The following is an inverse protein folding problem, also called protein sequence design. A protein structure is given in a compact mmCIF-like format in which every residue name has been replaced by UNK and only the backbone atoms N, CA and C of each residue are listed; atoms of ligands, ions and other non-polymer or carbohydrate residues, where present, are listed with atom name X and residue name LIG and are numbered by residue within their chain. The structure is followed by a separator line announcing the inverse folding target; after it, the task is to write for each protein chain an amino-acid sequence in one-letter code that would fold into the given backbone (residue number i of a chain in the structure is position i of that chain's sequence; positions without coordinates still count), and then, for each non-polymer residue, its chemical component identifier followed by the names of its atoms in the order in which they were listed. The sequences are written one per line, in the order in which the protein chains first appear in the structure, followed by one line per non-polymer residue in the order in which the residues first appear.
data_IF_527108118429
#
_entry.id   IF_527108118429
#
_cell.length_a   1.000
_cell.length_b   1.000
_cell.length_c   1.000
_cell.angle_alpha   90.00
_cell.angle_beta   90.00
_cell.angle_gamma   90.00
#
_symmetry.space_group_name_H-M   'P 1'
#
loop_
_entity.id
_entity.type
_entity.pdbx_description
1 polymer ?
#
# COMPACT_ATOMS: atom_id res chain seq x y z
N UNK A 1 -7.36 3.26 6.75
CA UNK A 1 -6.23 2.50 6.95
C UNK A 1 -5.48 3.39 8.55
N UNK A 2 -5.30 3.31 9.42
CA UNK A 2 -4.32 3.98 10.48
C UNK A 2 -2.75 3.18 10.79
N UNK A 3 -1.73 4.47 10.41
CA UNK A 3 -0.84 3.88 11.16
C UNK A 3 -0.61 4.36 12.25
N UNK A 4 0.08 2.87 12.95
CA UNK A 4 0.46 2.75 14.26
C UNK A 4 2.24 2.52 14.27
N UNK A 5 3.03 3.84 15.09
CA UNK A 5 4.32 3.87 15.27
C UNK A 5 4.55 1.86 16.12
N UNK A 6 5.51 1.22 15.46
CA UNK A 6 5.76 0.45 16.04
C UNK A 6 6.74 0.74 17.29
N UNK A 7 7.41 1.37 17.61
CA UNK A 7 8.68 1.69 18.69
C UNK A 7 7.85 2.23 19.78
N UNK A 8 6.79 2.80 19.28
CA UNK A 8 6.15 4.28 20.26
C UNK A 8 4.64 4.19 19.97
N UNK A 9 3.74 2.88 20.02
CA UNK A 9 1.87 3.22 19.65
C UNK A 9 1.62 4.12 20.29
N UNK A 10 1.07 5.01 19.81
CA UNK A 10 0.14 5.71 20.00
C UNK A 10 -1.20 5.53 20.73
N UNK A 11 -1.88 6.27 22.04
CA UNK A 11 -3.23 5.69 21.97
C UNK A 11 -4.25 6.23 21.18
N UNK A 12 -4.02 7.57 20.46
CA UNK A 12 -4.79 8.04 19.61
C UNK A 12 -4.93 7.28 18.50
N UNK A 13 -3.93 6.39 17.90
CA UNK A 13 -3.98 5.47 16.68
C UNK A 13 -5.32 4.03 17.14
N UNK A 14 -5.14 3.88 18.48
CA UNK A 14 -5.71 3.03 19.59
C UNK A 14 -7.81 3.65 19.52
N UNK A 15 -6.99 4.84 19.88
CA UNK A 15 -8.56 5.36 20.38
C UNK A 15 -9.40 5.29 18.80
N UNK A 16 -9.19 5.65 17.75
CA UNK A 16 -9.67 6.34 16.42
C UNK A 16 -10.13 4.75 15.89
N UNK A 17 -9.68 3.14 16.18
CA UNK A 17 -10.12 1.86 16.22
C UNK A 17 -11.09 1.99 16.96
N UNK A 18 -11.16 2.06 18.20
CA UNK A 18 -12.75 2.10 18.96
C UNK A 18 -13.49 2.68 18.37
N UNK A 19 -13.22 4.52 18.21
CA UNK A 19 -14.36 5.27 18.21
C UNK A 19 -14.72 6.19 17.10
N UNK A 20 -13.89 5.26 15.62
CA UNK A 20 -14.21 5.85 14.69
C UNK A 20 -14.42 4.71 13.73
N UNK A 21 -14.62 3.35 14.33
CA UNK A 21 -14.77 2.19 13.44
C UNK A 21 -13.62 1.77 12.34
N UNK A 22 -12.83 2.08 12.31
CA UNK A 22 -11.37 2.15 11.61
C UNK A 22 -10.80 0.92 11.85
N UNK A 23 -11.23 -0.14 10.56
CA UNK A 23 -11.20 -1.79 10.50
C UNK A 23 -9.74 -2.09 10.13
N UNK A 24 -8.84 -1.17 10.01
CA UNK A 24 -7.51 -1.59 9.72
C UNK A 24 -6.69 -0.73 9.99
N UNK A 25 -5.28 -1.70 10.04
CA UNK A 25 -3.77 -0.85 10.90
C UNK A 25 -2.82 -1.38 9.65
N UNK A 26 -1.84 -0.05 10.00
CA UNK A 26 -0.73 -0.36 9.26
C UNK A 26 0.26 -0.21 10.14
N UNK A 27 1.25 -1.16 10.64
CA UNK A 27 2.64 -0.98 11.53
C UNK A 27 3.37 -0.13 10.41
N UNK A 28 4.19 1.06 11.22
CA UNK A 28 5.16 1.80 10.82
C UNK A 28 6.38 2.12 11.88
N UNK A 29 7.10 2.27 11.24
CA UNK A 29 8.79 2.43 11.38
C UNK A 29 9.61 1.31 11.99
N UNK A 30 10.38 1.04 11.75
CA UNK A 30 11.29 0.57 11.96
C UNK A 30 11.51 -0.09 13.38
N UNK A 31 11.48 -1.53 13.53
CA UNK A 31 11.19 -2.11 15.17
C UNK A 31 12.28 -3.09 14.97
N UNK A 32 13.02 -3.08 16.02
CA UNK A 32 13.46 -4.48 17.06
C UNK A 32 13.15 -4.88 17.94
N UNK A 33 11.99 -4.40 18.43
CA UNK A 33 11.56 -5.33 19.21
C UNK A 33 10.59 -6.68 19.17
N UNK A 34 11.19 -6.97 18.48
CA UNK A 34 11.33 -8.83 18.31
C UNK A 34 9.66 -9.22 18.32
N UNK A 35 9.63 -10.19 17.71
CA UNK A 35 7.81 -11.01 17.31
C UNK A 35 6.65 -11.00 18.80
N UNK A 36 7.79 -10.77 20.08
CA UNK A 36 6.88 -11.54 20.92
C UNK A 36 5.70 -9.38 21.56
N UNK A 37 6.45 -8.82 21.08
CA UNK A 37 6.41 -7.69 21.28
C UNK A 37 5.23 -7.09 19.88
N UNK A 38 5.88 -7.25 19.13
CA UNK A 38 4.71 -7.05 17.53
C UNK A 38 3.95 -7.48 17.72
N UNK A 39 3.68 -9.00 18.25
CA UNK A 39 2.29 -9.59 18.67
C UNK A 39 1.45 -8.85 19.02
N UNK A 40 1.97 -9.01 20.65
CA UNK A 40 1.53 -7.41 21.40
C UNK A 40 0.68 -6.74 21.10
N UNK A 41 1.45 -6.04 20.25
CA UNK A 41 0.84 -4.83 19.52
C UNK A 41 -0.42 -4.47 18.91
N UNK A 42 -0.16 -6.39 17.98
CA UNK A 42 -1.23 -6.40 17.55
C UNK A 42 -2.36 -6.59 17.80
N UNK A 43 -2.17 -7.31 19.38
CA UNK A 43 -3.52 -7.83 19.59
C UNK A 43 -4.05 -6.81 20.34
N UNK A 44 -3.29 -6.07 20.76
CA UNK A 44 -3.99 -4.41 21.52
C UNK A 44 -4.57 -3.56 20.48
N UNK A 45 -4.33 -4.05 19.31
CA UNK A 45 -5.59 -3.34 18.43
C UNK A 45 -6.59 -4.59 17.90
N UNK A 46 -6.39 -5.21 17.65
CA UNK A 46 -7.10 -6.70 17.02
C UNK A 46 -8.54 -6.80 18.18
N UNK A 47 -7.96 -6.91 19.56
CA UNK A 47 -8.65 -7.18 20.59
C UNK A 47 -9.49 -6.10 21.12
N UNK A 48 -9.67 -5.04 20.18
CA UNK A 48 -10.70 -3.90 20.67
C UNK A 48 -12.02 -3.81 19.53
N UNK A 49 -11.70 -4.58 18.28
CA UNK A 49 -12.87 -4.50 17.71
C UNK A 49 -13.80 -5.45 18.24
N UNK A 50 -14.91 -5.00 18.61
CA UNK A 50 -16.17 -6.22 19.58
C UNK A 50 -16.90 -6.46 18.04
N UNK A 51 -16.93 -7.94 18.10
CA UNK A 51 -17.70 -8.52 17.62
C UNK A 51 -18.71 -7.79 16.85
N UNK A 52 -19.59 -7.48 18.05
CA UNK A 52 -20.96 -6.28 17.24
C UNK A 52 -21.06 -5.06 16.63
N UNK A 53 -19.07 -4.44 16.63
CA UNK A 53 -19.01 -3.27 15.61
C UNK A 53 -18.54 -3.54 14.41
N UNK A 54 -18.04 -4.49 13.98
CA UNK A 54 -17.72 -5.24 12.71
C UNK A 54 -18.44 -6.03 12.04
N UNK A 55 -19.51 -6.71 12.72
CA UNK A 55 -20.35 -7.65 12.37
C UNK A 55 -19.71 -8.87 12.04
N UNK A 56 -18.27 -8.87 12.99
CA UNK A 56 -17.38 -10.14 12.80
C UNK A 56 -16.39 -10.15 11.73
N UNK A 57 -16.41 -8.92 10.96
CA UNK A 57 -14.98 -8.52 9.83
C UNK A 57 -13.80 -8.62 10.55
N UNK A 58 -13.02 -9.51 10.21
CA UNK A 58 -11.48 -9.24 10.81
C UNK A 58 -10.58 -7.82 10.13
N UNK A 59 -9.87 -7.50 10.90
CA UNK A 59 -9.03 -6.32 11.10
C UNK A 59 -8.17 -6.52 9.90
N UNK A 60 -7.68 -5.97 8.84
CA UNK A 60 -6.35 -5.95 8.02
C UNK A 60 -5.47 -5.63 9.19
N UNK A 61 -4.50 -6.14 9.31
CA UNK A 61 -3.52 -5.58 9.48
C UNK A 61 -2.09 -5.67 8.84
N UNK A 62 -1.39 -4.19 8.17
CA UNK A 62 -0.68 -3.83 7.01
C UNK A 62 0.90 -3.79 7.70
N UNK A 63 1.54 -3.99 6.63
CA UNK A 63 2.90 -3.67 7.22
C UNK A 63 4.41 -3.42 5.54
N UNK A 64 5.52 -2.38 5.93
CA UNK A 64 6.31 -2.70 5.17
C UNK A 64 7.28 -3.50 5.33
N UNK A 65 7.45 -4.78 4.54
CA UNK A 65 8.62 -5.85 4.99
C UNK A 65 8.92 -5.83 3.07
N UNK A 66 9.34 -5.00 2.91
CA UNK A 66 10.06 -5.36 1.57
C UNK A 66 11.66 -5.51 1.46
N UNK A 67 12.09 -5.80 2.45
CA UNK A 67 13.42 -5.83 2.93
C UNK A 67 14.33 -4.42 3.12
N UNK A 68 16.00 -5.21 3.21
CA UNK A 68 16.74 -3.52 3.17
C UNK A 68 16.49 -2.66 4.25
N UNK A 69 16.86 -1.25 3.35
CA UNK A 69 16.03 -0.23 4.06
C UNK A 69 14.27 -0.15 4.58
N UNK A 70 13.73 -0.65 3.66
CA UNK A 70 12.27 -0.88 3.93
C UNK A 70 11.69 -2.03 4.24
N UNK A 71 12.11 -2.17 5.62
CA UNK A 71 11.81 -3.21 6.62
C UNK A 71 11.25 -3.37 7.84
N UNK A 72 10.02 -3.08 8.25
CA UNK A 72 9.40 -2.29 9.55
C UNK A 72 9.63 -3.50 10.52
N UNK A 73 9.73 -4.59 10.16
CA UNK A 73 9.55 -5.73 11.58
C UNK A 73 10.93 -6.47 11.84
N UNK A 74 12.02 -6.30 12.59
CA UNK A 74 12.99 -6.96 12.96
C UNK A 74 13.33 -7.06 14.52
N UNK A 75 14.51 -7.72 14.60
CA UNK A 75 15.21 -8.31 15.88
C UNK A 75 14.51 -9.84 15.93
N UNK A 76 14.58 -10.34 17.26
CA UNK A 76 13.93 -11.59 17.23
C UNK A 76 13.33 -11.75 17.25
N UNK A 77 13.26 -13.37 16.08
CA UNK A 77 12.28 -13.92 15.38
C UNK A 77 11.69 -13.25 13.80
N UNK A 78 12.60 -12.31 13.29
CA UNK A 78 12.73 -11.56 12.14
C UNK A 78 13.74 -11.57 11.03
N UNK A 79 13.71 -12.40 10.42
CA UNK A 79 14.71 -12.70 8.85
C UNK A 79 15.10 -11.04 8.73
N UNK A 80 16.23 -11.01 8.29
CA UNK A 80 16.92 -9.81 7.64
C UNK A 80 16.91 -9.88 6.56
N UNK A 81 15.54 -9.23 5.57
CA UNK A 81 15.76 -9.38 4.31
C UNK A 81 16.61 -8.40 3.69
N UNK A 82 17.09 -9.05 2.68
CA UNK A 82 18.02 -8.38 1.32
C UNK A 82 17.07 -7.43 0.93
N UNK A 83 17.80 -6.38 0.57
CA UNK A 83 17.31 -5.10 -0.82
C UNK A 83 16.52 -6.00 -1.99
N UNK A 84 15.45 -5.09 -2.70
CA UNK A 84 14.56 -6.15 -3.72
C UNK A 84 15.55 -5.83 -4.88
N UNK A 85 16.72 -5.06 -4.75
CA UNK A 85 17.82 -5.53 -6.02
C UNK A 85 18.38 -6.56 -5.41
N UNK A 86 18.81 -6.80 -4.47
CA UNK A 86 19.45 -8.18 -4.22
C UNK A 86 18.77 -9.34 -4.07
N UNK A 87 17.80 -9.71 -3.87
CA UNK A 87 16.42 -10.43 -4.21
C UNK A 87 16.18 -10.63 -5.91
N UNK A 88 16.21 -9.85 -6.58
CA UNK A 88 16.22 -9.60 -7.72
C UNK A 88 17.77 -10.51 -8.78
N UNK A 89 18.34 -10.95 -7.42
CA UNK A 89 19.99 -11.57 -8.16
C UNK A 89 19.87 -13.28 -7.30
N UNK A 90 18.73 -13.44 -6.99
CA UNK A 90 18.10 -14.82 -6.52
C UNK A 90 17.72 -15.54 -7.44
N UNK A 91 17.74 -16.87 -8.20
CA UNK A 91 16.30 -17.36 -8.58
C UNK A 91 15.23 -17.23 -8.28
N UNK A 92 14.19 -17.21 -9.02
CA UNK A 92 12.63 -17.02 -8.21
C UNK A 92 12.60 -18.31 -7.34
N UNK A 93 12.65 -19.71 -7.54
CA UNK A 93 12.51 -20.44 -6.72
C UNK A 93 13.02 -20.27 -5.55
N UNK A 94 13.87 -19.86 -5.64
CA UNK A 94 15.13 -19.10 -4.23
C UNK A 94 14.22 -18.04 -3.30
N UNK A 95 14.12 -17.52 -4.46
CA UNK A 95 13.34 -16.01 -3.63
C UNK A 95 12.05 -16.24 -3.05
N UNK A 96 11.20 -17.14 -3.63
CA UNK A 96 10.13 -17.90 -3.28
C UNK A 96 9.85 -18.17 -1.89
N UNK A 97 11.47 -19.91 -2.06
CA UNK A 97 11.50 -20.41 -0.72
C UNK A 97 12.05 -19.44 0.63
N UNK A 98 12.50 -18.29 0.25
CA UNK A 98 13.09 -17.18 1.11
C UNK A 98 11.68 -16.74 1.82
N UNK A 99 10.93 -16.18 0.95
CA UNK A 99 10.01 -15.21 0.94
C UNK A 99 8.43 -15.93 1.48
N UNK A 100 8.31 -17.44 1.65
CA UNK A 100 7.87 -18.46 2.40
C UNK A 100 8.01 -18.20 3.83
N UNK A 101 9.51 -18.46 4.19
CA UNK A 101 9.38 -17.79 5.54
C UNK A 101 9.12 -16.91 6.21
N UNK A 102 9.32 -15.54 5.40
CA UNK A 102 9.30 -14.39 5.76
C UNK A 102 7.94 -13.91 6.52
N UNK A 103 6.88 -14.63 5.27
CA UNK A 103 5.59 -14.75 5.47
C UNK A 103 5.29 -15.35 6.72
N UNK A 104 5.95 -16.62 6.90
CA UNK A 104 5.24 -17.00 7.94
C UNK A 104 5.99 -16.25 9.30
N UNK A 105 6.87 -15.66 9.22
CA UNK A 105 7.55 -14.41 10.57
C UNK A 105 6.06 -13.42 10.50
N UNK A 106 5.44 -12.61 9.55
CA UNK A 106 4.43 -12.25 9.25
C UNK A 106 3.22 -12.99 9.90
N UNK A 107 2.65 -13.93 9.30
CA UNK A 107 1.59 -14.25 9.74
C UNK A 107 1.58 -14.75 11.63
N UNK A 108 2.92 -14.84 12.15
CA UNK A 108 2.81 -15.22 13.36
C UNK A 108 2.44 -14.11 13.96
N UNK A 109 3.02 -13.14 13.75
CA UNK A 109 2.21 -11.54 14.41
C UNK A 109 1.28 -11.01 14.43
N UNK A 110 0.16 -11.80 13.49
CA UNK A 110 -1.12 -11.40 13.02
C UNK A 110 -0.72 -10.62 11.75
N UNK A 111 -0.19 -10.13 10.90
CA UNK A 111 -0.18 -9.28 10.04
C UNK A 111 -0.38 -10.32 8.50
N UNK A 112 -1.37 -9.56 8.15
CA UNK A 112 -2.52 -10.11 6.86
C UNK A 112 -2.44 -9.53 5.75
N UNK A 113 -1.19 -8.48 5.41
CA UNK A 113 -1.26 -7.96 4.51
C UNK A 113 0.00 -6.92 4.56
N UNK A 114 0.91 -7.61 3.15
CA UNK A 114 2.61 -6.68 3.67
C UNK A 114 2.11 -6.04 2.26
N UNK A 115 2.40 -4.25 2.61
CA UNK A 115 2.24 -3.55 1.00
C UNK A 115 3.79 -3.42 0.61
N UNK A 116 4.15 -4.88 -0.12
CA UNK A 116 4.67 -5.04 -0.86
C UNK A 116 4.26 -6.23 -2.17
N UNK A 117 4.80 -6.60 -2.92
CA UNK A 117 6.62 -6.47 -3.50
C UNK A 117 6.01 -5.14 -4.53
N UNK A 118 7.81 -4.13 -4.46
CA UNK A 118 7.23 -2.89 -5.30
C UNK A 118 7.85 -3.57 -6.31
N UNK A 119 6.58 -3.30 -8.01
CA UNK A 119 6.76 -3.57 -8.92
C UNK A 119 6.98 -2.25 -9.81
N UNK A 120 7.82 -1.73 -9.59
CA UNK A 120 8.26 -0.18 -9.90
C UNK A 120 9.51 -0.63 -10.97
N UNK A 121 9.36 -0.13 -12.23
CA UNK A 121 10.65 -0.08 -12.97
C UNK A 121 11.56 1.08 -13.63
N UNK A 122 12.54 1.21 -12.33
CA UNK A 122 13.35 2.35 -12.73
C UNK A 122 14.20 1.67 -13.91
N UNK A 123 14.96 2.76 -14.80
CA UNK A 123 16.07 2.33 -15.74
C UNK A 123 17.57 1.84 -15.47
N UNK A 124 18.21 1.20 -15.97
CA UNK A 124 19.74 1.33 -15.01
C UNK A 124 20.52 2.38 -14.69
N UNK A 125 20.52 3.48 -16.03
CA UNK A 125 20.80 4.49 -15.95
C UNK A 125 20.03 5.26 -15.11
N UNK A 126 19.15 5.32 -14.87
CA UNK A 126 18.33 6.48 -14.05
C UNK A 126 17.81 6.24 -12.56
N UNK A 127 18.35 4.70 -12.53
CA UNK A 127 18.40 4.20 -10.90
C UNK A 127 18.91 5.27 -9.92
N UNK A 128 20.13 5.63 -9.89
CA UNK A 128 20.42 6.28 -9.08
C UNK A 128 20.03 8.01 -9.23
N UNK A 129 19.52 8.54 -10.16
CA UNK A 129 18.53 9.38 -9.70
C UNK A 129 17.30 9.43 -9.19
N UNK A 130 16.26 8.08 -9.47
CA UNK A 130 15.56 7.65 -8.76
C UNK A 130 15.34 7.80 -7.38
N UNK A 131 14.71 8.89 -6.96
CA UNK A 131 15.25 9.13 -5.31
C UNK A 131 14.01 8.20 -4.78
N UNK A 132 12.64 8.00 -4.89
CA UNK A 132 12.03 6.96 -4.12
C UNK A 132 12.15 5.37 -4.24
N UNK A 133 12.99 4.90 -5.20
CA UNK A 133 13.06 3.38 -5.55
C UNK A 133 14.47 3.00 -6.03
N UNK A 134 15.08 3.43 -7.34
CA UNK A 134 16.55 3.15 -7.60
C UNK A 134 17.24 3.42 -6.10
N UNK A 135 17.47 4.50 -5.67
CA UNK A 135 18.58 4.69 -5.06
C UNK A 135 18.65 3.67 -3.82
N UNK A 136 17.25 3.56 -3.88
CA UNK A 136 17.01 3.06 -2.08
C UNK A 136 16.97 1.16 -2.42
N UNK A 137 17.32 0.64 -3.76
CA UNK A 137 16.95 -0.58 -4.07
C UNK A 137 16.11 -1.57 -3.84
N UNK A 138 14.88 -0.23 -4.10
CA UNK A 138 13.90 -1.21 -4.11
C UNK A 138 12.79 -1.79 -4.84
N UNK A 139 13.63 -1.46 -6.30
CA UNK A 139 13.20 -2.36 -7.32
C UNK A 139 14.21 -3.96 -7.96
N UNK A 140 13.32 -4.31 -8.20
CA UNK A 140 13.98 -6.33 -8.34
C UNK A 140 15.02 -6.11 -9.32
N UNK A 141 15.11 -5.49 -10.06
CA UNK A 141 15.80 -4.96 -11.54
C UNK A 141 15.17 -3.98 -12.18
N UNK A 142 15.69 -3.73 -13.40
CA UNK A 142 15.51 -2.67 -14.74
C UNK A 142 14.48 -2.63 -15.60
N UNK A 143 14.39 -4.20 -15.68
CA UNK A 143 13.48 -4.49 -16.52
C UNK A 143 12.25 -5.01 -16.21
N UNK A 144 11.12 -4.74 -16.86
CA UNK A 144 9.66 -5.46 -16.91
C UNK A 144 9.51 -6.91 -16.56
N UNK A 145 10.47 -8.09 -17.08
CA UNK A 145 10.37 -8.88 -16.78
C UNK A 145 11.35 -9.80 -15.97
N UNK A 146 12.39 -8.92 -15.75
CA UNK A 146 12.52 -8.97 -14.03
C UNK A 146 11.71 -8.80 -12.74
N UNK A 147 11.04 -7.63 -12.70
CA UNK A 147 10.72 -7.31 -12.21
C UNK A 147 9.55 -7.93 -11.57
N UNK A 148 8.61 -8.70 -12.65
CA UNK A 148 7.94 -9.55 -12.71
C UNK A 148 8.35 -10.90 -12.15
N UNK A 149 8.98 -11.15 -13.19
CA UNK A 149 9.76 -12.70 -12.27
C UNK A 149 9.46 -12.62 -10.95
N UNK A 150 10.32 -11.73 -10.13
CA UNK A 150 10.74 -11.78 -8.53
C UNK A 150 9.52 -11.42 -8.08
N UNK A 151 8.99 -10.37 -8.21
CA UNK A 151 7.64 -9.75 -7.41
C UNK A 151 6.67 -10.89 -7.90
N UNK A 152 6.40 -12.37 -8.73
CA UNK A 152 6.01 -13.11 -8.80
C UNK A 152 6.39 -13.79 -7.66
N UNK A 153 7.70 -14.54 -7.68
CA UNK A 153 8.62 -15.09 -6.49
C UNK A 153 8.09 -14.99 -5.24
N UNK A 154 8.19 -13.54 -4.84
CA UNK A 154 7.69 -13.01 -3.50
C UNK A 154 6.83 -13.39 -2.97
N UNK A 155 5.33 -12.57 -4.39
CA UNK A 155 4.33 -12.85 -3.84
C UNK A 155 3.76 -14.56 -3.49
N UNK A 156 4.14 -15.46 -4.10
CA UNK A 156 3.97 -16.92 -4.14
C UNK A 156 4.61 -16.90 -2.77
N UNK A 157 5.16 -16.69 -2.25
CA UNK A 157 5.91 -17.34 -0.69
C UNK A 157 5.52 -16.48 0.08
N UNK A 158 5.21 -15.37 0.29
CA UNK A 158 3.85 -14.86 1.21
C UNK A 158 2.62 -15.37 1.30
N UNK A 159 2.18 -15.68 -0.04
CA UNK A 159 0.96 -16.66 0.36
C UNK A 159 0.61 -17.94 0.54
N UNK A 160 2.13 -18.64 1.05
CA UNK A 160 1.81 -20.10 1.50
C UNK A 160 1.56 -19.61 2.86
N UNK A 161 2.10 -18.64 3.28
CA UNK A 161 1.76 -18.23 4.83
C UNK A 161 0.00 -17.49 5.09
N UNK A 162 -0.33 -17.43 4.23
CA UNK A 162 -1.91 -16.70 3.97
C UNK A 162 -1.69 -15.28 3.70
N UNK A 163 -0.65 -14.58 4.26
CA UNK A 163 -0.18 -13.14 3.92
C UNK A 163 -0.50 -12.65 2.78
N UNK A 164 -1.65 -11.75 2.33
CA UNK A 164 -1.52 -10.88 1.30
C UNK A 164 -0.69 -9.47 1.03
N UNK A 165 -0.73 -9.59 -0.47
CA UNK A 165 0.30 -8.64 -1.11
C UNK A 165 -0.54 -7.66 -1.91
N UNK A 166 0.45 -6.49 -1.72
CA UNK A 166 -0.05 -4.93 -2.45
C UNK A 166 0.73 -4.77 -3.21
N UNK A 167 0.81 -4.90 -4.53
CA UNK A 167 2.05 -4.38 -5.57
C UNK A 167 1.90 -3.13 -5.85
N UNK A 168 2.79 -2.47 -5.59
CA UNK A 168 2.95 -0.75 -5.72
C UNK A 168 4.20 -0.49 -6.76
N UNK A 169 4.21 1.18 -6.90
CA UNK A 169 3.05 2.38 -6.70
C UNK A 169 2.45 2.62 -7.85
N UNK A 170 1.14 2.25 -8.48
CA UNK A 170 0.62 2.01 -9.26
C UNK A 170 0.33 3.85 -9.74
N UNK A 171 1.07 4.47 -11.18
CA UNK A 171 0.68 3.39 -12.34
C UNK A 171 2.60 2.90 -12.19
N UNK A 172 3.49 3.50 -11.37
CA UNK A 172 5.01 3.27 -11.65
C UNK A 172 5.76 4.23 -10.95
N UNK A 173 6.82 3.97 -9.97
CA UNK A 173 6.99 5.33 -9.72
C UNK A 173 8.75 4.82 -10.10
N UNK A 174 9.05 4.56 -11.09
CA UNK A 174 10.20 3.64 -11.62
C UNK A 174 11.15 5.21 -12.60
N UNK A 175 9.97 6.39 -12.92
CA UNK A 175 10.66 7.05 -13.78
C UNK A 175 10.82 8.56 -13.52
N UNK A 176 10.24 8.97 -11.97
CA UNK A 176 10.24 9.55 -10.98
C UNK A 176 11.51 9.84 -10.62
N UNK A 177 12.12 11.50 -10.49
CA UNK A 177 13.32 11.86 -9.75
C UNK A 177 12.70 11.84 -8.24
N UNK A 178 11.72 12.57 -7.90
CA UNK A 178 11.51 13.35 -6.39
C UNK A 178 10.58 12.15 -5.48
N UNK A 179 10.81 11.68 -4.82
CA UNK A 179 10.64 11.31 -3.51
C UNK A 179 9.31 11.80 -3.23
N UNK A 180 7.80 11.40 -3.55
CA UNK A 180 6.86 12.21 -2.92
C UNK A 180 6.21 12.20 -1.02
N UNK A 181 7.05 11.33 -0.76
CA UNK A 181 6.78 11.70 0.69
C UNK A 181 7.39 13.07 1.09
N UNK A 182 8.64 13.51 0.28
CA UNK A 182 9.77 14.53 0.76
C UNK A 182 9.59 15.67 0.06
N UNK A 183 8.69 15.67 -1.53
CA UNK A 183 8.59 16.27 -1.99
C UNK A 183 7.61 16.32 -3.06
N UNK A 184 7.25 18.13 -3.35
CA UNK A 184 5.98 18.35 -3.87
C UNK A 184 6.24 18.31 -5.07
N UNK A 185 5.22 18.06 -6.18
CA UNK A 185 5.44 18.40 -7.43
C UNK A 185 5.92 17.80 -8.71
N UNK A 186 5.94 16.34 -7.90
CA UNK A 186 6.63 15.03 -8.62
C UNK A 186 5.81 14.53 -9.62
N UNK A 187 6.73 14.61 -10.78
CA UNK A 187 5.45 14.22 -11.58
C UNK A 187 6.43 13.38 -13.29
N UNK A 188 5.60 11.90 -13.15
CA UNK A 188 6.88 11.62 -14.62
C UNK A 188 5.76 11.86 -15.90
N UNK A 189 6.73 12.62 -16.81
CA UNK A 189 6.51 12.95 -18.26
C UNK A 189 6.88 11.92 -19.30
N UNK A 190 7.17 10.72 -19.14
CA UNK A 190 7.12 9.39 -19.50
C UNK A 190 5.78 8.95 -19.95
N UNK A 191 5.36 8.15 -18.81
CA UNK A 191 5.02 6.63 -17.86
C UNK A 191 3.70 7.27 -19.13
N UNK A 192 2.94 6.26 -19.96
CA UNK A 192 1.64 6.37 -20.10
C UNK A 192 1.39 4.52 -20.09
N UNK A 193 -0.20 4.53 -20.41
CA UNK A 193 -0.81 3.09 -20.58
C UNK A 193 0.22 1.92 -21.21
N UNK A 194 0.50 2.54 -22.10
CA UNK A 194 1.58 1.12 -23.09
C UNK A 194 2.83 1.03 -22.13
N UNK A 195 3.32 1.82 -21.40
CA UNK A 195 4.39 1.90 -20.65
C UNK A 195 4.70 0.42 -19.93
N UNK A 196 6.32 0.13 -19.83
CA UNK A 196 6.48 -1.17 -19.19
C UNK A 196 5.80 -1.06 -17.83
N UNK A 197 5.83 0.38 -17.01
CA UNK A 197 5.44 0.41 -15.43
C UNK A 197 3.92 -0.29 -15.53
N UNK A 198 3.10 -0.07 -16.84
CA UNK A 198 2.03 -0.23 -16.35
C UNK A 198 1.55 -1.57 -16.72
N UNK A 199 2.55 -2.48 -17.79
CA UNK A 199 2.74 -3.90 -18.54
C UNK A 199 2.70 -4.84 -16.82
N UNK A 200 3.63 -4.03 -16.20
CA UNK A 200 3.60 -5.15 -14.53
C UNK A 200 2.65 -5.18 -14.08
N UNK A 201 2.17 -4.24 -13.79
CA UNK A 201 0.84 -3.81 -13.46
C UNK A 201 -0.51 -4.65 -14.16
N UNK A 202 -0.14 -5.18 -14.85
CA UNK A 202 -1.08 -5.54 -15.94
C UNK A 202 -1.39 -6.99 -15.57
N UNK A 203 0.18 -7.41 -15.50
CA UNK A 203 0.80 -9.38 -15.44
C UNK A 203 0.17 -9.28 -13.97
N UNK A 204 -0.11 -8.29 -12.36
CA UNK A 204 -0.27 -8.59 -11.41
C UNK A 204 -1.74 -9.07 -11.45
N UNK A 205 -2.33 -7.96 -11.94
CA UNK A 205 -4.15 -7.95 -12.35
C UNK A 205 -4.53 -9.43 -13.08
N UNK A 206 -3.59 -9.84 -14.35
CA UNK A 206 -3.75 -11.44 -14.17
C UNK A 206 -3.17 -12.29 -13.43
N UNK A 207 -2.85 -12.72 -12.78
CA UNK A 207 -2.60 -12.90 -11.94
C UNK A 207 -3.22 -13.27 -10.26
N UNK A 208 -4.30 -12.43 -10.52
CA UNK A 208 -5.53 -12.40 -9.55
C UNK A 208 -4.77 -11.05 -8.19
N UNK A 209 -4.17 -10.23 -8.48
CA UNK A 209 -3.80 -9.54 -7.47
C UNK A 209 -4.99 -8.99 -6.83
N UNK A 210 -5.40 -9.13 -4.87
CA UNK A 210 -6.18 -8.87 -4.33
C UNK A 210 -5.95 -7.47 -4.15
N UNK A 211 -5.20 -6.74 -3.65
CA UNK A 211 -4.37 -4.85 -3.77
C UNK A 211 -3.63 -4.60 -4.32
N UNK A 212 -3.97 -3.76 -4.98
CA UNK A 212 -2.73 -2.64 -6.18
C UNK A 212 -3.16 -1.15 -4.81
N UNK A 213 -1.58 -0.71 -4.78
CA UNK A 213 -1.21 0.61 -4.29
C UNK A 213 -1.28 1.14 -5.35
N UNK A 214 -2.15 2.75 -5.24
CA UNK A 214 -1.61 3.67 -5.83
C UNK A 214 -0.43 4.68 -5.52
N UNK A 215 0.11 5.13 -6.40
CA UNK A 215 1.17 6.31 -6.18
C UNK A 215 -0.10 7.66 -5.87
N UNK A 216 1.01 8.84 -5.10
CA UNK A 216 0.79 10.28 -5.13
C UNK A 216 1.63 10.93 -6.32
N UNK A 217 2.25 10.67 -6.93
CA UNK A 217 2.95 11.36 -8.18
C UNK A 217 1.96 11.93 -9.12
N UNK A 218 2.10 12.73 -9.90
CA UNK A 218 1.34 12.75 -10.79
C UNK A 218 1.74 12.72 -12.83
N UNK A 219 1.32 12.36 -13.51
CA UNK A 219 1.21 11.57 -14.72
C UNK A 219 1.25 12.00 -16.13
N UNK A 220 2.50 12.91 -16.54
CA UNK A 220 1.94 14.18 -17.63
C UNK A 220 0.96 13.38 -19.08
N UNK A 221 1.67 11.60 -19.24
CA UNK A 221 0.69 11.73 -20.41
C UNK A 221 -0.49 10.55 -19.99
N UNK A 222 -0.83 10.62 -18.38
CA UNK A 222 -1.77 10.36 -18.09
C UNK A 222 -3.04 10.84 -17.80
N UNK A 223 -3.09 11.97 -16.97
CA UNK A 223 -3.81 12.80 -16.12
C UNK A 223 -2.82 14.25 -15.74
N UNK A 224 -3.02 14.99 -16.48
CA UNK A 224 -1.76 16.26 -16.27
C UNK A 224 -1.74 17.15 -14.47
N UNK A 225 -0.87 17.29 -14.48
CA UNK A 225 -1.15 18.18 -13.04
C UNK A 225 -2.05 17.37 -12.04
N UNK A 226 -2.68 16.07 -11.80
CA UNK A 226 -3.32 15.55 -11.01
C UNK A 226 -2.25 14.04 -10.36
N UNK A 227 -2.34 14.51 -9.32
CA UNK A 227 -1.82 12.59 -8.30
C UNK A 227 -2.63 11.66 -8.61
N UNK A 228 -1.96 10.78 -8.79
CA UNK A 228 -2.83 9.57 -9.36
C UNK A 228 -3.71 9.10 -8.25
N UNK A 229 -3.51 9.33 -6.89
CA UNK A 229 -4.65 8.62 -6.10
C UNK A 229 -5.99 9.92 -6.42
N UNK A 230 -5.82 10.70 -7.02
CA UNK A 230 -6.69 11.88 -7.11
C UNK A 230 -7.41 11.47 -8.45
N UNK A 231 -6.85 10.84 -9.18
CA UNK A 231 -7.24 10.57 -10.67
C UNK A 231 -7.94 9.91 -11.10
N UNK A 232 -9.47 10.09 -11.74
CA UNK A 232 -10.49 8.97 -12.24
C UNK A 232 -9.94 8.82 -13.21
N UNK A 233 -8.96 8.95 -14.47
CA UNK A 233 -8.68 8.57 -15.27
C UNK A 233 -7.85 7.78 -14.89
N UNK A 234 -6.94 7.72 -13.77
CA UNK A 234 -6.09 6.43 -13.83
C UNK A 234 -5.85 5.35 -12.98
N UNK A 235 -7.31 5.54 -11.47
CA UNK A 235 -7.97 4.48 -10.78
C UNK A 235 -9.09 3.81 -11.67
N UNK A 236 -9.91 4.61 -12.04
CA UNK A 236 -10.88 4.39 -13.08
C UNK A 236 -10.80 3.64 -14.24
N UNK A 237 -10.02 4.51 -14.80
CA UNK A 237 -9.92 4.63 -16.44
C UNK A 237 -9.13 3.47 -16.60
N UNK A 238 -7.85 3.67 -15.91
CA UNK A 238 -6.64 2.70 -16.61
C UNK A 238 -6.66 1.43 -15.68
N UNK A 239 -6.58 1.35 -14.35
CA UNK A 239 -6.70 0.12 -13.66
C UNK A 239 -7.66 -0.36 -13.27
N UNK A 240 -8.79 -0.26 -13.04
CA UNK A 240 -9.93 -0.90 -13.37
C UNK A 240 -10.56 -1.73 -14.42
N UNK A 241 -11.29 -0.34 -15.27
CA UNK A 241 -11.15 -0.53 -16.63
C UNK A 241 -10.38 -1.53 -17.58
N UNK A 242 -9.44 -0.48 -18.11
CA UNK A 242 -8.00 -1.18 -18.89
C UNK A 242 -7.53 -2.93 -18.63
N UNK A 243 -7.02 -2.38 -17.22
CA UNK A 243 -6.79 -3.53 -17.02
C UNK A 243 -7.23 -4.45 -16.02
N UNK A 244 -8.56 -4.05 -15.86
CA UNK A 244 -9.53 -5.27 -15.12
C UNK A 244 -9.48 -5.36 -13.70
N UNK A 245 -8.98 -4.85 -13.04
CA UNK A 245 -8.78 -4.79 -11.80
C UNK A 245 -9.93 -4.32 -10.71
N UNK A 246 -10.40 -5.75 -10.12
CA UNK A 246 -11.62 -5.60 -9.62
C UNK A 246 -11.38 -5.72 -7.66
N UNK A 247 -10.39 -5.85 -7.41
CA UNK A 247 -9.71 -6.03 -5.76
C UNK A 247 -9.92 -4.36 -5.28
N UNK A 248 -8.80 -4.34 -3.88
CA UNK A 248 -9.14 -3.52 -3.09
C UNK A 248 -7.54 -2.21 -3.99
N UNK A 249 -8.27 -1.17 -4.26
CA UNK A 249 -7.59 -0.13 -4.41
C UNK A 249 -7.11 0.51 -3.07
N UNK A 250 -5.56 0.64 -2.59
CA UNK A 250 -5.29 0.95 -1.46
C UNK A 250 -4.28 2.47 -2.07
N UNK A 251 -4.49 3.78 -1.34
CA UNK A 251 -3.58 4.97 -1.28
C UNK A 251 -2.61 4.53 -0.66
N UNK A 252 -1.36 5.19 -1.35
CA UNK A 252 -0.34 5.37 -0.73
C UNK A 252 -0.47 6.57 0.71
N UNK A 253 0.56 6.86 1.42
CA UNK A 253 0.29 7.73 2.44
C UNK A 253 -0.24 8.99 2.41
N UNK A 254 -1.38 9.40 2.15
CA UNK A 254 -2.43 10.69 2.34
C UNK A 254 -2.33 11.99 3.81
N UNK A 255 -1.57 11.25 4.41
CA UNK A 255 -1.65 11.94 5.65
C UNK A 255 -0.46 12.88 5.91
N UNK A 256 0.77 12.50 5.37
CA UNK A 256 2.09 13.25 5.62
C UNK A 256 2.65 13.31 4.15
N UNK A 257 2.47 12.77 3.40
CA UNK A 257 3.09 13.07 1.96
C UNK A 257 3.45 14.71 1.35
N UNK A 258 4.45 14.67 1.20
CA UNK A 258 5.01 16.43 0.28
C UNK A 258 4.05 16.49 -0.70
N UNK A 259 3.42 15.52 -1.86
CA UNK A 259 3.29 15.60 -2.73
C UNK A 259 1.26 15.99 -3.00
N UNK A 260 1.18 15.56 -1.67
CA UNK A 260 -0.12 15.83 -1.69
C UNK A 260 -0.32 17.30 -0.58
N UNK A 261 0.58 17.86 0.06
CA UNK A 261 0.21 18.66 1.09
C UNK A 261 -0.29 19.82 0.90
N UNK A 262 -1.00 19.68 -0.61
CA UNK A 262 -1.95 21.48 -1.32
C UNK A 262 -2.83 21.39 -0.21
N UNK A 263 -3.47 20.23 -0.14
CA UNK A 263 -4.69 19.86 0.13
C UNK A 263 -5.13 19.43 1.44
N UNK A 264 -6.44 20.08 2.20
CA UNK A 264 -6.92 19.57 3.15
C UNK A 264 -6.63 18.19 3.68
N UNK A 265 -6.54 17.78 4.84
CA UNK A 265 -6.81 16.23 5.00
C UNK A 265 -8.14 15.66 4.57
N UNK A 266 -9.02 15.98 4.95
CA UNK A 266 -10.39 15.79 4.50
C UNK A 266 -10.92 16.07 2.98
N UNK A 267 -10.14 16.72 2.06
CA UNK A 267 -9.74 17.17 0.67
C UNK A 267 -9.20 15.86 -0.05
N UNK A 268 -7.75 15.23 0.25
CA UNK A 268 -7.53 14.03 -0.01
C UNK A 268 -8.20 12.98 0.41
N UNK A 269 -8.70 12.69 1.18
CA UNK A 269 -9.97 11.67 1.38
C UNK A 269 -11.12 11.25 0.58
N UNK A 270 -11.57 12.69 0.86
CA UNK A 270 -12.80 12.75 -0.60
C UNK A 270 -12.12 12.29 -2.13
N UNK A 271 -11.23 13.46 -2.34
CA UNK A 271 -10.66 12.71 -3.49
C UNK A 271 -10.14 11.80 -3.99
N UNK A 272 -9.43 11.17 -3.12
CA UNK A 272 -9.54 9.62 -3.06
C UNK A 272 -10.43 8.40 -3.52
N UNK A 273 -11.03 8.80 -2.86
CA UNK A 273 -12.71 8.20 -3.07
C UNK A 273 -13.56 8.18 -3.99
N UNK A 274 -13.20 9.34 -4.61
CA UNK A 274 -13.51 10.10 -5.53
C UNK A 274 -13.28 9.15 -6.96
N UNK A 275 -11.79 9.49 -6.61
CA UNK A 275 -11.10 8.84 -8.18
C UNK A 275 -11.19 7.36 -8.23
N UNK A 276 -11.55 6.72 -6.76
CA UNK A 276 -11.93 5.45 -7.40
C UNK A 276 -11.26 4.46 -6.10
N UNK A 277 -10.58 4.65 -5.15
CA UNK A 277 -9.63 4.41 -4.29
C UNK A 277 -10.62 3.48 -3.43
N UNK A 278 -10.73 2.65 -2.16
CA UNK A 278 -11.26 1.99 -1.76
C UNK A 278 -11.17 2.11 -0.15
N UNK A 279 -9.61 2.04 0.11
CA UNK A 279 -8.46 2.37 1.06
C UNK A 279 -7.72 3.50 1.64
N UNK A 280 -8.39 4.23 1.85
CA UNK A 280 -7.18 5.40 2.13
C UNK A 280 -6.16 5.59 3.65
N UNK A 281 -4.95 5.37 2.91
CA UNK A 281 -3.85 5.50 4.41
C UNK A 281 -3.36 6.35 4.79
N UNK A 282 -3.80 6.49 5.79
CA UNK A 282 -3.34 7.72 6.61
C UNK A 282 -1.94 7.09 7.69
N UNK A 283 -0.79 6.96 7.44
CA UNK A 283 0.13 6.46 8.03
C UNK A 283 1.54 7.46 8.72
N UNK A 284 1.54 8.47 7.74
CA UNK A 284 3.09 9.17 8.39
C UNK A 284 2.32 10.36 9.85
N UNK A 285 1.38 10.52 9.41
CA UNK A 285 0.62 11.82 10.16
C UNK A 285 -0.70 10.96 10.98
N UNK A 286 -0.94 10.34 11.59
CA UNK A 286 -2.74 9.53 11.92
C UNK A 286 -3.00 10.91 12.51
N UNK A 287 -2.53 12.17 12.83
CA UNK A 287 -3.66 12.33 13.90
C UNK A 287 -4.60 13.18 13.27
N UNK A 288 -4.08 13.33 11.55
CA UNK A 288 -5.21 14.11 10.51
C UNK A 288 -6.11 13.20 10.65
N UNK A 289 -6.54 12.00 10.87
CA UNK A 289 -7.75 10.64 10.66
C UNK A 289 -9.32 11.33 10.61
N UNK A 290 -9.30 11.49 12.04
CA UNK A 290 -10.51 12.13 12.23
C UNK A 290 -11.55 13.35 11.00
N UNK A 291 -9.83 14.24 10.81
CA UNK A 291 -10.55 15.32 10.00
C UNK A 291 -10.98 14.40 8.52
N UNK A 292 -10.15 13.41 7.97
CA UNK A 292 -10.67 12.84 6.71
C UNK A 292 -11.78 11.81 7.40
N UNK A 293 -12.17 11.19 8.10
CA UNK A 293 -13.04 10.23 8.24
C UNK A 293 -14.58 11.62 8.33
N UNK A 294 -14.60 12.57 8.87
CA UNK A 294 -14.92 13.25 9.04
C UNK A 294 -15.63 14.04 7.81
N UNK A 295 -15.03 14.18 7.00
CA UNK A 295 -14.90 15.05 5.34
C UNK A 295 -15.79 13.77 4.72
N UNK A 296 -15.21 12.84 4.63
CA UNK A 296 -15.50 11.65 4.00
C UNK A 296 -17.36 11.55 4.64
N UNK A 297 -17.69 11.36 5.52
CA UNK A 297 -19.16 10.99 6.34
C UNK A 297 -20.26 12.17 5.89
N UNK A 298 -19.88 13.65 5.97
CA UNK A 298 -19.96 15.04 5.03
C UNK A 298 -20.38 14.80 3.79
N UNK A 299 -19.42 14.65 3.36
CA UNK A 299 -19.57 14.41 1.63
C UNK A 299 -20.81 13.40 1.44
N UNK A 300 -20.62 12.15 2.11
CA UNK A 300 -21.67 10.66 1.65
C UNK A 300 -22.86 11.57 2.14
N UNK A 301 -23.47 12.02 3.33
CA UNK A 301 -24.51 12.49 3.49
C UNK A 301 -25.09 13.16 2.59
N UNK A 302 -24.41 14.29 1.84
CA UNK A 302 -24.50 15.23 1.15
C UNK A 302 -24.84 15.10 -0.17
N UNK A 303 -23.87 13.98 -0.55
CA UNK A 303 -23.98 13.33 -2.56
C UNK A 303 -24.62 11.98 -2.18
N UNK A 304 -25.53 11.10 -2.89
CA UNK A 304 -25.62 10.11 -3.00
C UNK A 304 -24.79 9.13 -3.68
N UNK A 305 -24.47 9.79 -4.43
CA UNK A 305 -23.47 9.00 -5.97
C UNK A 305 -21.81 9.00 -5.29
N UNK A 306 -21.19 9.71 -4.15
CA UNK A 306 -20.34 9.68 -3.85
C UNK A 306 -20.54 8.76 -2.35
N UNK A 307 -21.92 8.66 -1.68
CA UNK A 307 -22.18 7.70 -0.75
C UNK A 307 -22.68 5.77 -1.50
N UNK A 308 -23.02 6.00 -2.38
CA UNK A 308 -22.61 4.66 -3.68
C UNK A 308 -21.31 4.25 -3.53
N UNK A 309 -20.22 5.05 -3.87
CA UNK A 309 -19.02 5.11 -4.11
C UNK A 309 -17.90 4.74 -2.54
N UNK A 310 -18.59 5.13 -1.44
CA UNK A 310 -18.07 4.59 -0.50
C UNK A 310 -18.24 3.02 0.23
N UNK A 311 -19.82 2.71 -0.64
CA UNK A 311 -20.44 1.48 -0.56
C UNK A 311 -19.83 0.37 -0.93
N UNK A 312 -19.65 0.66 -2.47
CA UNK A 312 -18.29 0.06 -3.46
C UNK A 312 -17.40 -0.05 -2.48
N UNK A 313 -16.90 0.81 -2.36
CA UNK A 313 -15.02 0.59 -1.66
C UNK A 313 -15.13 -0.16 -0.13
N UNK A 314 -16.52 -0.62 0.61
CA UNK A 314 -16.65 -1.19 1.73
C UNK A 314 -16.98 -2.41 1.78
N UNK A 315 -17.75 -2.90 0.22
CA UNK A 315 -17.86 -4.19 0.01
C UNK A 315 -16.58 -4.49 -0.28
N UNK A 316 -15.17 -4.27 -1.57
CA UNK A 316 -14.13 -4.61 -1.90
C UNK A 316 -13.73 -4.80 -0.76
N UNK A 317 -13.44 -4.13 0.07
CA UNK A 317 -12.49 -4.55 1.44
C UNK A 317 -13.33 -5.38 2.24
N UNK A 318 -14.29 -5.63 2.48
CA UNK A 318 -14.58 -6.34 3.45
C UNK A 318 -14.81 -7.90 2.42
N UNK A 319 -14.86 -8.28 1.22
CA UNK A 319 -14.86 -9.50 0.13
C UNK A 319 -13.10 -9.35 0.27
N UNK A 320 -12.46 -9.00 0.38
CA UNK A 320 -10.78 -8.75 0.88
C UNK A 320 -10.69 -9.42 1.99
N UNK A 321 -11.29 -9.20 3.17
CA UNK A 321 -11.66 -9.86 4.32
C UNK A 321 -11.96 -11.25 4.21
N UNK A 322 -12.31 -11.96 3.15
CA UNK A 322 -13.13 -12.77 3.57
C UNK A 322 -14.89 -13.12 4.13
N UNK A 323 -15.07 -11.48 4.19
CA UNK A 323 -16.58 -11.32 4.43
C UNK A 323 -17.32 -10.81 3.54
N UNK A 324 -17.87 -11.52 2.94
CA UNK A 324 -18.96 -11.70 1.87
C UNK A 324 -20.62 -11.29 2.18
#
# INVERSE_FOLDING_TARGET
MVGVKTSAPQRSSHDMVASAHVGNVFLQGRTFAGRARVAALVHWFTDQVPSGATHGAPMIVATDQEGGLVQTLAGDGFSTIPSALDQGRMTPAALSAAASGWGAELAAVGVTLDLAPVVDVPTEEGAEGNAPIGRLGRAYGFTAADVTSHADAFTDGLATAGVAVAPKHFPGLGRVTGNTDTTAGVTDDLTDASSDQVAVFRHEVARGARFVMVGTASYARLDPGTPAAFSRKIVVGLLRQQLGFDGVVITDDLSAAAQVAAWTPGERAVMAVQAGCDLVLASGDPSVLPAMVQALLDKARADPAFAASVQRAARRVLAAKGVA
#
